data_IF_730629274036
#
_entry.id   IF_730629274036
#
_cell.length_a   1.000
_cell.length_b   1.000
_cell.length_c   1.000
_cell.angle_alpha   90.00
_cell.angle_beta   90.00
_cell.angle_gamma   90.00
#
_symmetry.space_group_name_H-M   'P 1'
#
loop_
_entity.id
_entity.type
_entity.pdbx_description
1 polymer ?
#
# COMPACT_ATOMS: atom_id res chain seq x y z
N UNK A 1 -10.94 -6.66 16.01
CA UNK A 1 -10.85 -5.01 16.26
C UNK A 1 -10.74 -4.65 14.33
N UNK A 2 -11.81 -4.23 13.93
CA UNK A 2 -10.69 -3.63 12.33
C UNK A 2 -10.21 -2.83 12.80
N UNK A 3 -9.03 -2.67 11.94
CA UNK A 3 -7.67 -1.84 11.69
C UNK A 3 -8.57 -0.86 11.31
N UNK A 4 -8.75 0.37 11.81
CA UNK A 4 -9.27 0.95 11.11
C UNK A 4 -7.95 2.43 11.01
N UNK A 5 -6.47 1.89 10.94
CA UNK A 5 -5.44 2.47 10.83
C UNK A 5 -5.02 2.90 8.63
N UNK A 6 -5.45 4.11 8.77
CA UNK A 6 -5.09 4.58 7.17
C UNK A 6 -3.77 5.40 7.57
N UNK A 7 -3.41 5.46 5.56
CA UNK A 7 -2.00 6.17 5.61
C UNK A 7 -2.16 7.47 6.10
N UNK A 8 -3.60 8.43 6.47
CA UNK A 8 -3.67 9.63 6.80
C UNK A 8 -3.18 9.74 8.35
N UNK A 9 -3.48 8.53 8.86
CA UNK A 9 -3.35 8.61 10.65
C UNK A 9 -1.92 8.71 10.94
N UNK A 10 -1.03 8.15 9.88
CA UNK A 10 0.14 7.59 9.71
C UNK A 10 1.20 8.85 9.28
N UNK A 11 0.64 9.69 8.34
CA UNK A 11 1.62 10.28 7.32
C UNK A 11 0.73 11.98 7.87
N UNK A 12 -0.38 12.02 8.33
CA UNK A 12 -1.28 13.11 8.38
C UNK A 12 -2.36 13.40 7.27
N UNK A 13 -2.87 14.00 7.35
CA UNK A 13 -4.13 14.28 6.07
C UNK A 13 -3.33 14.92 4.86
N UNK A 14 -4.27 14.45 3.81
CA UNK A 14 -3.18 14.84 2.51
C UNK A 14 -3.45 16.20 2.57
N UNK A 15 -2.14 16.67 1.78
CA UNK A 15 -1.67 18.26 1.55
C UNK A 15 -1.59 18.52 -0.17
N UNK A 16 -2.08 19.94 -0.64
CA UNK A 16 -1.70 20.21 -1.99
C UNK A 16 -2.57 19.61 -3.19
N UNK A 17 -2.48 19.57 -4.27
CA UNK A 17 -3.45 19.78 -4.99
C UNK A 17 -3.22 18.18 -6.03
N UNK A 18 -3.70 17.25 -6.60
CA UNK A 18 -3.33 15.98 -7.53
C UNK A 18 -3.30 16.64 -8.35
N UNK A 19 -2.12 16.86 -9.28
CA UNK A 19 -2.11 17.01 -10.47
C UNK A 19 -2.54 16.07 -11.80
N UNK A 20 -2.13 14.68 -11.25
CA UNK A 20 -1.86 13.49 -11.96
C UNK A 20 -2.58 12.60 -12.18
N UNK A 21 -2.99 11.90 -12.16
CA UNK A 21 -3.91 10.35 -12.22
C UNK A 21 -3.00 9.43 -11.54
N UNK A 22 -2.22 9.57 -10.78
CA UNK A 22 -1.16 8.77 -10.07
C UNK A 22 -1.67 9.80 -8.34
N UNK A 23 -1.22 10.75 -8.87
CA UNK A 23 -1.56 11.25 -7.43
C UNK A 23 -2.65 11.72 -6.73
N UNK A 24 -3.99 11.71 -8.01
CA UNK A 24 -5.33 11.39 -7.33
C UNK A 24 -5.82 10.34 -7.27
N UNK A 25 -5.19 8.94 -7.27
CA UNK A 25 -5.92 7.76 -7.01
C UNK A 25 -5.03 7.47 -5.40
N UNK A 26 -3.98 8.11 -5.34
CA UNK A 26 -3.08 8.13 -3.61
C UNK A 26 -4.15 9.25 -2.81
N UNK A 27 -4.52 10.24 -3.54
CA UNK A 27 -5.24 10.89 -2.77
C UNK A 27 -7.23 10.50 -2.27
N UNK A 28 -7.64 10.03 -3.35
CA UNK A 28 -8.81 9.17 -2.74
C UNK A 28 -9.08 7.87 -2.20
N UNK A 29 -7.71 7.10 -2.01
CA UNK A 29 -7.36 6.24 -1.26
C UNK A 29 -6.66 6.28 0.18
N UNK A 30 -6.24 8.05 0.42
CA UNK A 30 -5.74 8.11 1.46
C UNK A 30 -6.17 7.81 3.28
N UNK A 31 -7.66 8.55 2.94
CA UNK A 31 -8.06 7.81 4.07
C UNK A 31 -8.77 6.19 4.33
N UNK A 32 -8.62 5.56 3.49
CA UNK A 32 -8.96 4.54 3.44
C UNK A 32 -8.27 3.94 4.11
N UNK A 33 -8.97 2.91 4.89
CA UNK A 33 -8.02 2.08 6.64
C UNK A 33 -7.31 0.76 5.47
N UNK A 34 -5.90 0.57 5.88
CA UNK A 34 -5.17 0.29 5.05
C UNK A 34 -5.60 -1.77 4.54
N UNK A 35 -6.52 -1.89 6.00
CA UNK A 35 -7.12 -3.85 5.44
C UNK A 35 -8.15 -3.43 4.40
N UNK A 36 -8.60 -2.26 3.97
CA UNK A 36 -9.31 -2.28 2.37
C UNK A 36 -9.22 -1.65 1.67
N UNK A 37 -7.89 -1.46 1.70
CA UNK A 37 -7.22 -1.23 0.47
C UNK A 37 -7.07 -2.70 -0.61
N UNK A 38 -7.26 -1.76 -2.09
CA UNK A 38 -7.01 -2.88 -2.80
C UNK A 38 -5.57 -3.41 -3.42
N UNK A 39 -5.36 -4.65 -3.51
CA UNK A 39 -3.78 -4.89 -3.76
C UNK A 39 -3.04 -3.63 -4.84
N UNK A 40 -4.20 -3.39 -5.62
CA UNK A 40 -3.84 -2.33 -6.66
C UNK A 40 -2.99 -1.16 -5.65
N UNK A 41 -3.65 -0.71 -4.60
CA UNK A 41 -3.15 0.11 -3.88
C UNK A 41 -2.29 0.46 -3.07
N UNK A 42 -2.15 -1.04 -2.31
CA UNK A 42 -1.29 -1.56 -1.39
C UNK A 42 0.44 -1.63 -2.28
N UNK A 43 0.35 -2.12 -3.56
CA UNK A 43 1.27 -2.04 -4.79
C UNK A 43 1.93 -0.66 -4.98
N UNK A 44 1.20 0.36 -5.55
CA UNK A 44 1.44 1.71 -5.67
C UNK A 44 1.60 2.51 -4.35
N UNK A 45 1.17 2.63 -2.86
CA UNK A 45 1.48 3.21 -2.43
C UNK A 45 3.24 2.63 -1.73
N UNK A 46 2.95 1.45 -1.94
CA UNK A 46 4.70 0.28 -1.95
C UNK A 46 5.65 1.53 -3.17
N UNK A 47 5.41 1.29 -4.33
CA UNK A 47 6.16 1.51 -5.06
C UNK A 47 6.43 2.82 -5.10
N UNK A 48 5.47 3.58 -4.34
CA UNK A 48 5.64 5.57 -4.37
C UNK A 48 6.28 5.67 -2.68
N UNK A 49 6.42 5.00 -2.11
CA UNK A 49 7.28 5.12 -0.68
C UNK A 49 6.49 5.54 0.19
N UNK A 50 5.28 5.15 0.28
CA UNK A 50 4.13 5.94 1.22
C UNK A 50 3.88 4.88 2.41
N UNK A 51 4.10 5.60 3.28
CA UNK A 51 4.25 4.19 4.58
C UNK A 51 4.50 2.90 4.31
N UNK A 52 5.53 2.61 4.02
CA UNK A 52 6.32 1.26 3.14
C UNK A 52 6.41 0.15 4.54
N UNK A 53 6.73 0.44 5.70
CA UNK A 53 6.64 -0.56 6.42
C UNK A 53 5.55 -0.95 7.12
N UNK A 54 4.61 -0.33 7.37
CA UNK A 54 3.26 -0.77 7.67
C UNK A 54 2.38 -1.36 6.60
N UNK A 55 2.65 -1.13 5.21
CA UNK A 55 1.85 -1.64 4.07
C UNK A 55 2.93 -3.00 3.92
N UNK A 56 3.73 -2.71 4.08
CA UNK A 56 4.05 -4.11 4.00
C UNK A 56 3.77 -5.23 4.84
N UNK A 57 3.39 -5.01 6.12
CA UNK A 57 2.90 -5.71 6.81
C UNK A 57 1.43 -6.27 6.71
N UNK A 58 0.77 -5.76 5.86
CA UNK A 58 -0.18 -5.60 5.53
C UNK A 58 0.01 -6.61 3.86
N UNK A 59 0.46 -6.30 3.33
CA UNK A 59 0.91 -6.72 2.04
C UNK A 59 1.33 -8.16 2.22
N UNK A 60 2.28 -8.49 2.91
CA UNK A 60 2.75 -9.89 3.49
C UNK A 60 1.43 -10.73 4.53
N UNK A 61 0.01 -10.01 5.05
CA UNK A 61 -0.80 -10.79 5.42
C UNK A 61 -1.91 -10.75 4.42
N UNK A 62 -1.83 -10.31 3.21
CA UNK A 62 -3.04 -10.12 1.99
C UNK A 62 -2.35 -11.50 1.33
N UNK A 63 -0.79 -11.59 1.03
CA UNK A 63 -0.32 -12.70 0.25
C UNK A 63 -0.88 -13.72 1.01
N UNK A 64 -0.47 -14.17 2.11
CA UNK A 64 -0.28 -15.30 3.65
C UNK A 64 -2.09 -15.93 3.81
N UNK A 65 -3.07 -14.29 3.73
CA UNK A 65 -3.97 -14.70 4.58
C UNK A 65 -5.38 -14.47 3.18
N UNK A 66 -5.50 -14.20 2.63
CA UNK A 66 -6.34 -13.17 1.47
C UNK A 66 -6.23 -14.05 0.17
N UNK A 67 -7.33 -14.26 -0.43
CA UNK A 67 -7.51 -13.97 -1.75
C UNK A 67 -7.20 -12.86 -2.68
N UNK A 68 -6.75 -13.31 -3.74
CA UNK A 68 -6.31 -12.22 -4.26
C UNK A 68 -7.46 -11.30 -4.70
N UNK A 69 -7.58 -9.81 -4.62
CA UNK A 69 -8.70 -9.34 -5.12
C UNK A 69 -9.04 -8.79 -6.32
N UNK A 70 -7.93 -9.30 -7.60
CA UNK A 70 -8.19 -8.94 -8.91
C UNK A 70 -7.50 -7.70 -9.54
N UNK A 71 -7.52 -6.65 -8.46
CA UNK A 71 -7.35 -5.06 -8.76
C UNK A 71 -6.04 -5.24 -9.69
N UNK A 72 -5.07 -5.93 -9.70
CA UNK A 72 -3.95 -5.64 -10.20
C UNK A 72 -4.08 -4.49 -11.95
N UNK A 73 -2.99 -4.60 -12.12
CA UNK A 73 -2.83 -4.72 -13.56
C UNK A 73 -2.09 -5.36 -14.51
N UNK A 74 -1.58 -6.28 -13.48
CA UNK A 74 -0.73 -7.46 -14.29
C UNK A 74 -0.38 -8.27 -12.79
N UNK A 75 -0.63 -9.92 -13.42
CA UNK A 75 -0.13 -11.22 -12.31
C UNK A 75 0.45 -10.52 -11.43
N UNK A 76 0.98 -10.54 -10.10
CA UNK A 76 1.95 -10.48 -9.33
C UNK A 76 2.57 -8.85 -8.90
N UNK A 77 1.44 -8.03 -9.33
CA UNK A 77 2.35 -6.52 -9.14
C UNK A 77 2.65 -6.02 -7.87
N UNK A 78 1.94 -6.71 -6.70
CA UNK A 78 1.73 -6.44 -5.61
C UNK A 78 3.51 -7.25 -5.13
N UNK A 79 3.33 -8.27 -5.20
CA UNK A 79 4.80 -9.31 -4.99
C UNK A 79 5.59 -8.52 -5.48
N UNK A 80 6.04 -7.48 -7.00
CA UNK A 80 6.75 -6.94 -7.50
C UNK A 80 7.34 -5.69 -6.51
N UNK A 81 6.26 -5.01 -5.96
CA UNK A 81 6.32 -3.75 -5.55
C UNK A 81 6.85 -3.84 -4.18
N UNK A 82 6.89 -5.55 -3.67
CA UNK A 82 7.44 -5.54 -2.12
C UNK A 82 8.76 -5.92 -2.23
N UNK A 83 9.00 -6.83 -3.48
CA UNK A 83 10.26 -6.79 -4.09
C UNK A 83 10.98 -5.44 -4.48
N UNK A 84 10.34 -4.26 -4.66
CA UNK A 84 11.09 -3.02 -5.05
C UNK A 84 11.02 -2.44 -3.48
N UNK A 85 10.39 -2.31 -2.86
CA UNK A 85 10.45 -1.84 -1.23
C UNK A 85 11.97 -2.51 -0.33
N UNK A 86 11.85 -4.23 -0.82
CA UNK A 86 12.74 -4.59 -0.49
C UNK A 86 14.26 -4.07 -0.96
N UNK A 87 14.98 -3.88 -2.14
CA UNK A 87 15.78 -3.74 -2.92
C UNK A 87 16.24 -1.89 -2.74
N UNK A 88 15.37 -1.61 -1.88
CA UNK A 88 15.95 -0.59 -1.83
C UNK A 88 16.38 0.03 0.52
N UNK A 89 16.58 -0.97 0.49
CA UNK A 89 17.29 -1.46 2.04
C UNK A 89 16.10 -1.73 3.01
N UNK A 90 14.66 -1.30 2.47
CA UNK A 90 14.13 -1.83 3.64
C UNK A 90 13.72 -3.44 4.01
N UNK A 91 14.40 -4.42 4.36
CA UNK A 91 13.96 -5.68 5.09
C UNK A 91 13.60 -5.62 6.53
N UNK A 92 12.38 -5.89 6.28
CA UNK A 92 11.18 -6.27 7.24
C UNK A 92 11.10 -7.90 7.67
N UNK A 93 12.29 -8.81 7.32
CA UNK A 93 12.62 -9.80 7.59
C UNK A 93 12.48 -10.73 9.24
N UNK A 94 11.92 -9.35 10.28
CA UNK A 94 12.43 -9.62 11.63
C UNK A 94 10.89 -10.01 12.28
N UNK A 95 9.76 -9.63 11.69
CA UNK A 95 8.03 -9.07 12.55
C UNK A 95 7.48 -10.28 11.87
#
# INVERSE_FOLDING_TARGET
MISELAVSNLLGPWRGDAHTGLMQRCKESWDTPLVHLSDLMVATFLNQNIAPEHLLIEAKHRIEVRERDGSEYFDGQLLEAMENVRSRGLDFSGV
#
